data_IF_243301406526
#
_entry.id   IF_243301406526
#
_cell.length_a   1.000
_cell.length_b   1.000
_cell.length_c   1.000
_cell.angle_alpha   90.00
_cell.angle_beta   90.00
_cell.angle_gamma   90.00
#
_symmetry.space_group_name_H-M   'P 1'
#
loop_
_entity.id
_entity.type
_entity.pdbx_description
1 polymer ?
#
# COMPACT_ATOMS: atom_id res chain seq x y z
N UNK A 1 5.44 21.88 -13.48
CA UNK A 1 4.53 21.62 -12.57
C UNK A 1 3.48 22.23 -11.77
N UNK A 2 2.16 21.61 -11.59
CA UNK A 2 1.03 22.55 -11.20
C UNK A 2 1.82 23.14 -9.26
N UNK A 3 0.72 24.47 -9.11
CA UNK A 3 0.88 24.64 -7.71
C UNK A 3 0.91 23.43 -6.39
N UNK A 4 -0.42 22.89 -7.06
CA UNK A 4 -0.84 22.01 -5.98
C UNK A 4 0.43 20.47 -6.02
N UNK A 5 0.82 20.12 -7.51
CA UNK A 5 1.88 19.41 -7.37
C UNK A 5 3.21 19.62 -6.73
N UNK A 6 3.48 20.79 -7.49
CA UNK A 6 4.49 21.37 -5.94
C UNK A 6 4.71 21.40 -4.31
N UNK A 7 3.59 21.43 -4.19
CA UNK A 7 3.20 21.21 -2.85
C UNK A 7 3.17 20.21 -2.24
N UNK A 8 2.41 19.34 -3.10
CA UNK A 8 2.70 17.58 -2.76
C UNK A 8 3.88 17.34 -2.73
N UNK A 9 4.77 17.16 -3.83
CA UNK A 9 6.27 17.07 -3.83
C UNK A 9 6.73 17.53 -2.37
N UNK A 10 6.90 18.49 -2.23
CA UNK A 10 7.32 19.09 -0.89
C UNK A 10 6.94 18.95 0.49
N UNK A 11 5.82 18.41 0.27
CA UNK A 11 4.92 17.53 1.38
C UNK A 11 5.38 16.14 1.49
N UNK A 12 5.61 15.65 0.54
CA UNK A 12 6.29 14.23 0.40
C UNK A 12 7.61 14.15 0.53
N UNK A 13 8.48 14.72 -0.28
CA UNK A 13 9.80 15.15 0.00
C UNK A 13 11.00 15.51 1.37
N UNK A 14 9.50 15.88 2.51
CA UNK A 14 10.25 16.54 3.51
C UNK A 14 9.59 15.64 4.85
N UNK A 15 8.41 15.02 4.42
CA UNK A 15 8.35 13.88 5.70
C UNK A 15 7.40 15.02 6.40
N UNK A 16 6.21 15.82 5.90
CA UNK A 16 5.34 16.43 6.80
C UNK A 16 4.71 15.40 7.20
N UNK A 17 3.79 15.49 8.39
CA UNK A 17 2.96 15.09 9.01
C UNK A 17 1.25 15.84 8.43
N UNK A 18 0.74 14.75 8.24
CA UNK A 18 -0.81 14.70 7.77
C UNK A 18 -1.48 15.82 8.59
N UNK A 19 -1.31 15.96 10.29
CA UNK A 19 -1.82 16.96 11.01
C UNK A 19 -1.22 18.37 10.48
N UNK A 20 0.33 18.60 9.96
CA UNK A 20 0.68 19.66 10.05
C UNK A 20 0.42 20.22 8.39
N UNK A 21 0.05 19.21 7.38
CA UNK A 21 -0.52 19.87 6.28
C UNK A 21 -1.88 20.20 6.36
N UNK A 22 -2.52 19.17 7.25
CA UNK A 22 -4.06 19.84 7.12
C UNK A 22 -3.60 21.26 7.70
N UNK A 23 -3.28 21.86 8.53
CA UNK A 23 -3.19 23.16 9.26
C UNK A 23 -2.95 24.24 8.33
N UNK A 24 -1.70 23.57 7.42
CA UNK A 24 -1.12 24.51 6.42
C UNK A 24 -1.99 24.85 5.07
N UNK A 25 -2.92 23.81 5.21
CA UNK A 25 -4.11 23.53 3.86
C UNK A 25 -5.33 24.39 4.11
N UNK A 26 -5.63 24.12 5.75
CA UNK A 26 -6.70 25.03 6.25
C UNK A 26 -6.48 27.00 5.81
N UNK A 27 -5.06 26.88 6.61
CA UNK A 27 -4.55 28.49 6.62
C UNK A 27 -4.72 29.01 4.75
N UNK A 28 -3.65 27.98 3.83
CA UNK A 28 -4.41 28.42 2.38
C UNK A 28 -5.62 28.51 1.76
N UNK A 29 -6.33 27.76 2.46
CA UNK A 29 -8.05 27.74 2.01
C UNK A 29 -8.30 28.90 2.08
N UNK A 30 -7.69 29.67 3.67
CA UNK A 30 -8.43 30.98 3.89
C UNK A 30 -8.00 32.30 3.13
N UNK A 31 -7.18 31.78 2.72
CA UNK A 31 -6.31 33.34 2.04
C UNK A 31 -6.16 33.52 0.37
N UNK A 32 -6.50 31.76 -0.43
CA UNK A 32 -6.86 31.99 -1.63
C UNK A 32 -7.95 30.95 -1.70
N UNK A 33 -9.18 31.09 -1.53
CA UNK A 33 -11.07 30.65 -1.86
C UNK A 33 -11.07 30.03 -2.81
N UNK A 34 -10.64 30.42 -3.72
CA UNK A 34 -10.67 30.38 -5.22
C UNK A 34 -10.27 29.00 -5.69
N UNK A 35 -8.80 29.18 -5.15
CA UNK A 35 -8.14 27.35 -5.18
C UNK A 35 -9.00 26.71 -4.23
N UNK A 36 -9.67 25.42 -4.82
CA UNK A 36 -10.56 24.64 -4.36
C UNK A 36 -9.73 23.48 -3.72
N UNK A 37 -8.81 23.50 -2.49
CA UNK A 37 -7.72 22.64 -1.90
C UNK A 37 -8.53 21.91 -1.22
N UNK A 38 -8.13 20.68 -1.19
CA UNK A 38 -8.81 20.01 -0.05
C UNK A 38 -8.40 20.25 1.07
N UNK A 39 -9.49 19.92 2.01
CA UNK A 39 -8.93 20.39 3.68
C UNK A 39 -7.53 19.19 4.27
N UNK A 40 -8.04 17.91 4.09
CA UNK A 40 -7.86 16.45 4.51
C UNK A 40 -6.04 16.99 3.46
N UNK A 41 -5.12 16.23 4.18
CA UNK A 41 -4.07 15.83 3.53
C UNK A 41 -4.11 14.65 2.80
N UNK A 42 -4.81 13.77 2.95
CA UNK A 42 -5.10 12.48 2.88
C UNK A 42 -5.52 12.17 1.21
N UNK A 43 -6.85 13.24 0.87
CA UNK A 43 -6.97 13.55 -0.20
C UNK A 43 -6.05 14.41 -1.18
N UNK A 44 -5.45 15.71 -0.28
CA UNK A 44 -4.43 16.35 -0.86
C UNK A 44 -3.51 15.69 -1.73
N UNK A 45 -2.97 14.66 -0.43
CA UNK A 45 -1.57 13.94 -1.57
C UNK A 45 -2.13 12.93 -2.44
N UNK A 46 -3.53 12.33 -2.72
CA UNK A 46 -4.39 11.74 -3.92
C UNK A 46 -3.12 10.45 -3.41
N UNK A 47 -3.18 10.01 -2.84
CA UNK A 47 -2.36 8.71 -2.78
C UNK A 47 -3.17 7.65 -3.83
N UNK A 48 -2.51 7.56 -5.25
CA UNK A 48 -3.27 6.62 -5.93
C UNK A 48 -4.07 5.44 -5.73
N UNK A 49 -5.18 5.52 -5.77
CA UNK A 49 -6.50 4.71 -5.78
C UNK A 49 -5.84 3.81 -6.61
N UNK A 50 -5.84 2.37 -6.12
CA UNK A 50 -5.69 0.88 -7.04
C UNK A 50 -6.77 0.84 -7.91
N UNK A 51 -6.43 1.36 -9.00
CA UNK A 51 -7.71 1.52 -10.20
C UNK A 51 -7.20 0.47 -11.06
N UNK A 52 -6.20 -0.30 -10.98
CA UNK A 52 -5.80 -1.65 -11.63
C UNK A 52 -6.69 -2.36 -11.06
N UNK A 53 -7.93 -3.31 -11.61
CA UNK A 53 -8.72 -4.34 -11.47
C UNK A 53 -8.10 -5.75 -11.08
N UNK A 54 -6.41 -5.73 -11.01
CA UNK A 54 -5.67 -6.46 -11.07
C UNK A 54 -5.39 -6.67 -9.47
N UNK A 55 -6.12 -5.46 -8.80
CA UNK A 55 -5.81 -5.31 -6.96
C UNK A 55 -7.09 -5.27 -6.34
N UNK A 56 -8.29 -5.64 -7.15
CA UNK A 56 -9.36 -5.54 -6.41
C UNK A 56 -9.65 -6.61 -5.37
N UNK A 57 -10.54 -6.32 -4.17
CA UNK A 57 -10.81 -7.33 -3.06
C UNK A 57 -11.76 -8.29 -3.55
N UNK A 58 -11.56 -9.25 -4.30
CA UNK A 58 -12.95 -9.92 -4.48
C UNK A 58 -13.68 -11.36 -3.40
N UNK A 59 -14.72 -11.03 -3.48
CA UNK A 59 -15.52 -11.46 -2.24
C UNK A 59 -15.25 -12.96 -2.20
N UNK A 60 -15.23 -13.48 -1.02
CA UNK A 60 -15.37 -14.92 -0.85
C UNK A 60 -16.15 -15.71 0.52
N UNK A 61 -16.90 -16.85 0.65
CA UNK A 61 -17.89 -17.09 1.28
C UNK A 61 -17.14 -16.84 3.15
N UNK A 62 -17.54 -15.60 3.80
CA UNK A 62 -17.07 -15.07 4.93
C UNK A 62 -16.40 -13.81 5.24
N UNK A 63 -16.08 -13.28 3.97
CA UNK A 63 -15.26 -12.31 4.08
C UNK A 63 -14.61 -11.73 2.38
N UNK A 64 -13.81 -11.44 2.24
CA UNK A 64 -13.04 -10.90 0.85
C UNK A 64 -11.39 -11.25 0.95
N UNK A 65 -11.34 -11.66 -0.57
CA UNK A 65 -9.61 -11.91 -0.64
C UNK A 65 -9.35 -10.62 -1.71
N UNK A 66 -7.60 -10.14 -1.30
CA UNK A 66 -6.91 -9.83 -1.77
C UNK A 66 -6.02 -10.30 -2.55
N UNK A 67 -5.50 -10.69 -3.52
CA UNK A 67 -4.35 -11.52 -4.23
C UNK A 67 -3.73 -10.61 -5.02
N UNK A 68 -2.33 -10.63 -4.66
CA UNK A 68 -1.55 -10.39 -5.62
C UNK A 68 -0.40 -10.76 -6.33
N UNK A 69 -0.44 -12.27 -6.33
CA UNK A 69 0.06 -13.23 -6.95
C UNK A 69 1.54 -13.43 -6.67
N UNK A 70 1.87 -15.10 -6.70
CA UNK A 70 3.38 -15.15 -6.68
C UNK A 70 4.41 -14.74 -7.95
N UNK A 71 3.31 -14.85 -8.78
CA UNK A 71 4.46 -14.38 -10.02
C UNK A 71 4.72 -12.88 -9.97
N UNK A 72 3.86 -11.87 -9.49
CA UNK A 72 4.03 -10.78 -9.32
C UNK A 72 5.11 -10.29 -8.13
N UNK A 73 4.40 -10.89 -6.91
CA UNK A 73 5.81 -10.77 -5.87
C UNK A 73 7.29 -10.82 -6.77
N UNK A 74 7.27 -11.84 -7.50
CA UNK A 74 8.64 -12.20 -7.46
C UNK A 74 9.57 -11.42 -8.68
N UNK A 75 8.70 -10.97 -9.90
CA UNK A 75 8.71 -10.09 -10.64
C UNK A 75 8.98 -9.23 -10.61
N UNK A 76 8.26 -8.17 -8.94
CA UNK A 76 8.59 -7.75 -8.44
C UNK A 76 9.83 -7.37 -7.55
N UNK A 77 10.40 -8.57 -6.91
CA UNK A 77 11.67 -8.51 -6.52
C UNK A 77 12.41 -8.85 -7.19
N UNK A 78 12.70 -9.11 -7.95
CA UNK A 78 13.43 -9.77 -9.88
C UNK A 78 13.72 -8.52 -10.60
N UNK A 79 12.62 -7.42 -10.64
CA UNK A 79 12.70 -6.61 -11.41
C UNK A 79 13.92 -6.01 -12.45
N UNK A 80 15.19 -6.07 -11.19
CA UNK A 80 16.65 -5.57 -12.16
C UNK A 80 17.59 -6.61 -11.93
N UNK A 81 17.23 -7.78 -11.24
CA UNK A 81 18.40 -8.40 -11.08
C UNK A 81 18.16 -9.76 -11.63
N UNK A 82 18.99 -10.49 -12.02
CA UNK A 82 18.34 -11.99 -11.87
C UNK A 82 18.58 -12.82 -11.02
N UNK A 83 17.51 -13.78 -10.90
CA UNK A 83 17.80 -15.07 -9.60
C UNK A 83 18.98 -15.73 -9.47
N UNK A 84 19.73 -16.28 -8.68
CA UNK A 84 21.00 -16.73 -8.92
C UNK A 84 20.49 -18.22 -8.47
N UNK A 85 19.03 -18.78 -8.27
CA UNK A 85 18.73 -20.18 -8.51
C UNK A 85 17.46 -20.42 -9.83
N UNK A 86 17.85 -22.00 -10.14
CA UNK A 86 17.07 -22.07 -11.56
C UNK A 86 15.72 -22.46 -11.12
N UNK A 87 15.53 -22.78 -9.38
CA UNK A 87 14.05 -23.29 -8.98
C UNK A 87 13.94 -22.33 -7.49
N UNK A 88 12.96 -21.79 -7.06
CA UNK A 88 12.47 -21.27 -5.56
C UNK A 88 11.79 -22.13 -5.30
N UNK A 89 12.71 -22.95 -3.67
CA UNK A 89 11.62 -23.56 -2.75
C UNK A 89 11.03 -22.64 -1.79
N UNK A 90 9.45 -22.53 -1.90
CA UNK A 90 8.64 -21.37 -1.11
C UNK A 90 7.66 -21.79 0.22
N UNK A 91 8.06 -21.16 0.79
CA UNK A 91 7.33 -21.67 2.13
C UNK A 91 6.13 -20.75 2.60
N UNK A 92 5.18 -20.39 2.66
CA UNK A 92 4.00 -20.12 3.04
C UNK A 92 3.54 -20.16 4.42
N UNK A 93 3.56 -18.56 4.95
CA UNK A 93 3.18 -18.61 6.37
C UNK A 93 1.58 -17.37 6.42
N UNK A 94 1.05 -18.25 6.99
CA UNK A 94 -0.55 -17.71 7.38
C UNK A 94 -1.22 -17.81 8.45
N UNK A 95 -1.36 -16.51 9.03
CA UNK A 95 -1.74 -16.06 10.18
C UNK A 95 -2.97 -15.34 10.75
N UNK A 96 -3.53 -15.10 11.78
CA UNK A 96 -4.74 -14.39 11.83
C UNK A 96 -4.67 -13.43 12.64
N UNK A 97 -5.51 -12.09 12.48
CA UNK A 97 -4.79 -11.15 13.48
C UNK A 97 -6.50 -10.69 13.71
N UNK A 98 -6.94 -10.23 14.62
CA UNK A 98 -8.04 -9.79 15.06
C UNK A 98 -8.33 -8.48 14.43
N UNK A 99 -9.05 -7.92 13.83
CA UNK A 99 -8.67 -6.46 13.31
C UNK A 99 -9.14 -5.31 13.72
N UNK A 100 -11.04 -6.14 14.78
CA UNK A 100 -11.00 -5.10 16.01
C UNK A 100 -10.84 -6.27 17.09
N UNK A 101 -11.62 -5.53 18.21
CA UNK A 101 -11.41 -6.24 19.73
C UNK A 101 -13.28 -6.81 19.61
N UNK A 102 -13.72 -5.96 19.33
CA UNK A 102 -15.05 -5.89 19.19
C UNK A 102 -16.03 -6.82 18.23
N UNK A 103 -15.24 -7.35 17.27
CA UNK A 103 -15.63 -7.84 15.82
C UNK A 103 -15.11 -9.10 15.99
N UNK A 104 -15.90 -10.22 14.99
CA UNK A 104 -14.93 -11.78 15.26
C UNK A 104 -14.11 -11.80 13.48
N UNK A 105 -14.45 -10.27 13.39
CA UNK A 105 -13.62 -9.96 11.51
C UNK A 105 -11.95 -10.52 11.95
N UNK A 106 -11.29 -10.78 11.22
CA UNK A 106 -10.18 -11.27 11.28
C UNK A 106 -9.47 -10.70 9.98
N UNK A 107 -8.06 -10.67 10.39
CA UNK A 107 -7.17 -10.35 8.78
C UNK A 107 -5.63 -11.43 8.77
N UNK A 108 -6.10 -12.18 7.75
CA UNK A 108 -5.39 -13.05 7.31
C UNK A 108 -4.08 -12.91 6.21
N UNK A 109 -2.68 -12.74 6.37
CA UNK A 109 -2.04 -12.71 5.45
C UNK A 109 -1.16 -13.61 4.87
N UNK A 110 -1.49 -13.72 3.96
CA UNK A 110 -0.69 -15.08 3.19
C UNK A 110 0.60 -14.96 3.08
N UNK A 111 1.54 -14.72 3.70
CA UNK A 111 3.38 -14.94 3.46
C UNK A 111 3.90 -15.64 2.76
N UNK A 112 4.63 -15.01 2.01
CA UNK A 112 5.62 -16.43 0.75
C UNK A 112 7.39 -15.84 1.70
N UNK A 113 7.88 -17.04 1.78
CA UNK A 113 9.41 -17.11 2.03
C UNK A 113 10.01 -17.62 0.97
N UNK A 114 11.32 -17.34 0.43
CA UNK A 114 12.07 -18.09 -0.53
C UNK A 114 13.14 -19.10 0.10
N UNK A 115 12.72 -19.79 0.86
CA UNK A 115 13.77 -21.08 1.25
C UNK A 115 15.32 -21.18 1.19
N UNK A 116 15.66 -20.99 -0.51
CA UNK A 116 16.67 -21.16 -0.70
C UNK A 116 17.02 -19.99 -1.19
N UNK A 117 17.03 -18.90 -0.50
CA UNK A 117 17.40 -17.15 -0.77
C UNK A 117 16.98 -16.82 0.28
N UNK A 118 17.98 -17.10 1.46
CA UNK A 118 17.70 -16.40 2.89
C UNK A 118 17.47 -14.77 3.31
N UNK A 119 18.28 -14.12 1.89
CA UNK A 119 18.32 -12.65 1.98
C UNK A 119 16.86 -12.33 1.46
N UNK A 120 16.61 -13.04 0.56
CA UNK A 120 15.33 -12.01 -0.07
C UNK A 120 14.14 -11.89 1.09
N UNK A 121 13.57 -10.90 1.16
CA UNK A 121 12.46 -10.53 1.75
C UNK A 121 11.22 -11.33 2.11
N UNK A 122 10.72 -11.88 3.23
CA UNK A 122 9.10 -12.32 3.13
C UNK A 122 8.23 -11.37 2.47
N UNK A 123 7.29 -12.08 1.59
CA UNK A 123 6.61 -11.27 0.92
C UNK A 123 5.19 -11.17 0.97
N UNK A 124 4.14 -10.35 1.29
CA UNK A 124 3.02 -10.57 0.80
C UNK A 124 2.22 -11.00 -0.30
N UNK A 125 1.71 -12.24 -0.26
CA UNK A 125 1.00 -12.80 -1.59
C UNK A 125 -0.60 -12.79 -1.61
N UNK A 126 -1.59 -12.83 -0.65
CA UNK A 126 -2.71 -12.67 -0.30
C UNK A 126 -3.00 -12.13 1.18
N UNK A 127 -4.08 -11.63 1.36
CA UNK A 127 -5.08 -11.28 2.54
C UNK A 127 -6.46 -11.91 2.34
N UNK A 128 -6.74 -12.54 3.39
CA UNK A 128 -7.82 -12.73 3.75
C UNK A 128 -8.92 -12.00 4.77
#
# INVERSE_FOLDING_TARGET
LSYEDGLRLWALKTGQTHSALNLLLGHLRQHDPGRKLPRDARTFLNTPEARDTQSAITPISGGGIWYQGIGTCLRSYFRYTQPAVERFEIDFFVDGLPLYKSSRTQFWPILMGIHNLPNAPVMTVAII
#
